data_IF_323794441161
#
_entry.id   IF_323794441161
#
_cell.length_a   1.000
_cell.length_b   1.000
_cell.length_c   1.000
_cell.angle_alpha   90.00
_cell.angle_beta   90.00
_cell.angle_gamma   90.00
#
_symmetry.space_group_name_H-M   'P 1'
#
loop_
_entity.id
_entity.type
_entity.pdbx_description
1 polymer ?
#
# COMPACT_ATOMS: atom_id res chain seq x y z
N UNK A 1 -6.96 25.78 1.82
CA UNK A 1 -6.11 25.36 2.44
C UNK A 1 -5.60 24.13 2.19
N UNK A 2 -4.24 23.75 2.35
CA UNK A 2 -3.41 23.03 1.40
C UNK A 2 -4.01 21.49 2.20
N UNK A 3 -3.51 20.20 2.00
CA UNK A 3 -3.64 18.64 2.01
C UNK A 3 -3.03 18.85 3.21
N UNK A 4 -1.39 19.25 3.71
CA UNK A 4 -0.85 19.17 4.50
C UNK A 4 -1.42 19.74 5.71
N UNK A 5 -1.76 20.89 5.86
CA UNK A 5 -2.54 21.64 6.84
C UNK A 5 -3.64 21.01 7.21
N UNK A 6 -4.68 20.25 6.47
CA UNK A 6 -5.86 19.58 6.50
C UNK A 6 -5.51 18.62 7.65
N UNK A 7 -4.52 17.66 7.07
CA UNK A 7 -4.04 16.10 7.88
C UNK A 7 -3.40 16.29 9.66
N UNK A 8 -2.71 17.71 9.56
CA UNK A 8 -2.22 17.77 10.39
C UNK A 8 -3.36 18.91 11.72
N UNK A 9 -4.49 19.33 11.11
CA UNK A 9 -4.91 20.01 12.04
C UNK A 9 -6.14 18.68 12.29
N UNK A 10 -6.12 17.86 11.49
CA UNK A 10 -6.79 16.23 11.93
C UNK A 10 -6.03 15.57 13.31
N UNK A 11 -4.98 15.60 12.72
CA UNK A 11 -4.03 15.37 13.57
C UNK A 11 -4.33 16.05 15.66
N UNK A 12 -4.08 16.82 15.44
CA UNK A 12 -4.25 17.70 16.03
C UNK A 12 -5.50 17.66 17.31
N UNK A 13 -6.59 17.47 16.67
CA UNK A 13 -7.49 17.76 16.91
C UNK A 13 -8.03 15.55 18.04
N UNK A 14 -7.04 15.07 16.77
CA UNK A 14 -7.12 13.46 17.72
C UNK A 14 -6.68 13.43 18.85
N UNK A 15 -5.12 14.02 18.73
CA UNK A 15 -3.89 14.14 20.00
C UNK A 15 -5.13 14.75 20.81
N UNK A 16 -5.67 16.17 20.85
CA UNK A 16 -6.40 16.97 21.91
C UNK A 16 -7.18 15.75 22.62
N UNK A 17 -8.01 14.85 22.01
CA UNK A 17 -8.70 14.20 22.31
C UNK A 17 -8.18 12.96 23.30
N UNK A 18 -6.66 12.82 23.36
CA UNK A 18 -6.11 11.87 24.02
C UNK A 18 -5.99 10.51 23.09
N UNK A 19 -5.93 10.80 21.72
CA UNK A 19 -6.04 9.90 20.88
C UNK A 19 -5.04 9.54 20.02
N UNK A 20 -4.31 8.93 19.27
CA UNK A 20 -2.99 8.63 18.47
C UNK A 20 -3.64 8.34 17.08
N UNK A 21 -3.15 9.69 16.03
CA UNK A 21 -4.40 9.40 14.91
C UNK A 21 -3.38 8.67 13.85
N UNK A 22 -3.87 7.41 12.81
CA UNK A 22 -3.30 6.83 11.46
C UNK A 22 -4.07 7.36 10.31
N UNK A 23 -3.04 8.06 9.71
CA UNK A 23 -3.07 8.82 8.35
C UNK A 23 -3.54 7.13 7.48
N UNK A 24 -4.34 6.93 6.27
CA UNK A 24 -4.14 6.24 5.82
C UNK A 24 -3.88 7.13 4.12
N UNK A 25 -2.72 6.88 3.35
CA UNK A 25 -2.33 7.40 1.98
C UNK A 25 -2.42 6.37 0.63
N UNK A 26 -3.30 6.20 -0.18
CA UNK A 26 -3.79 4.86 -0.68
C UNK A 26 -3.47 5.84 -2.36
N UNK A 27 -2.50 5.77 -3.38
CA UNK A 27 -2.42 5.67 -4.60
C UNK A 27 -1.17 4.67 -5.40
N UNK A 28 -1.71 4.92 -6.45
CA UNK A 28 -0.96 3.99 -7.49
C UNK A 28 0.72 3.84 -7.40
N UNK A 29 1.39 3.00 -8.09
CA UNK A 29 2.77 2.82 -7.83
C UNK A 29 3.14 4.70 -8.70
N UNK A 30 4.62 4.77 -8.06
CA UNK A 30 4.80 6.16 -8.83
C UNK A 30 4.61 7.20 -8.36
N UNK A 31 2.82 7.45 -7.73
CA UNK A 31 2.32 8.62 -7.76
C UNK A 31 2.77 9.63 -6.44
N UNK A 32 3.98 9.62 -6.19
CA UNK A 32 5.12 10.21 -5.30
C UNK A 32 4.36 10.40 -4.01
N UNK A 33 3.79 8.93 -3.42
CA UNK A 33 3.40 8.87 -2.14
C UNK A 33 4.09 9.41 -1.01
N UNK A 34 5.81 8.03 -1.61
CA UNK A 34 6.76 8.76 -0.35
C UNK A 34 7.12 10.20 -0.02
N UNK A 35 7.48 10.78 -1.43
CA UNK A 35 7.74 12.65 -1.69
C UNK A 35 6.45 13.17 -0.74
N UNK A 36 4.92 12.89 -1.17
CA UNK A 36 4.28 13.50 0.17
C UNK A 36 4.39 13.06 1.44
N UNK A 37 4.81 11.74 1.86
CA UNK A 37 4.91 11.37 3.45
C UNK A 37 6.05 12.19 3.96
N UNK A 38 7.05 12.77 3.07
CA UNK A 38 8.36 12.63 3.65
C UNK A 38 7.91 14.72 3.59
N UNK A 39 7.57 15.04 3.05
CA UNK A 39 6.56 16.35 2.80
C UNK A 39 6.02 16.98 4.77
N UNK A 40 5.41 15.76 4.35
CA UNK A 40 3.94 15.03 5.64
C UNK A 40 5.24 15.09 6.95
N UNK A 41 5.67 14.34 7.09
CA UNK A 41 7.06 14.39 7.94
C UNK A 41 7.62 15.93 8.31
N UNK A 42 8.18 16.22 7.70
CA UNK A 42 9.02 17.61 7.75
C UNK A 42 8.01 18.66 8.44
N UNK A 43 7.16 18.73 7.71
CA UNK A 43 5.90 19.54 8.44
C UNK A 43 5.27 19.56 9.31
N UNK A 44 5.23 18.40 10.01
CA UNK A 44 4.80 17.82 11.28
C UNK A 44 5.83 18.03 12.18
N UNK A 45 6.88 18.07 12.26
CA UNK A 45 8.64 18.38 12.89
C UNK A 45 8.48 19.62 13.01
N UNK A 46 7.78 20.55 12.03
CA UNK A 46 8.44 21.92 12.48
C UNK A 46 7.07 22.19 13.05
N UNK A 47 6.13 21.31 13.48
CA UNK A 47 4.99 21.94 14.45
C UNK A 47 5.45 21.15 15.78
N UNK A 48 6.53 20.53 16.20
CA UNK A 48 7.03 19.76 17.23
C UNK A 48 5.90 18.82 17.10
N UNK A 49 5.38 17.99 16.23
CA UNK A 49 4.77 16.14 16.20
C UNK A 49 5.66 15.76 15.43
N UNK A 50 5.90 13.92 16.20
CA UNK A 50 6.57 13.05 15.75
C UNK A 50 5.76 12.06 15.08
N UNK A 51 5.56 12.27 13.35
CA UNK A 51 5.08 11.72 12.79
C UNK A 51 5.72 10.66 12.24
N UNK A 52 5.08 9.56 12.56
CA UNK A 52 6.22 7.98 12.04
C UNK A 52 5.39 7.41 10.46
N UNK A 53 6.41 7.00 9.91
CA UNK A 53 6.03 6.85 8.16
C UNK A 53 6.07 5.21 8.18
N UNK A 54 5.13 4.03 7.72
CA UNK A 54 5.31 2.88 7.10
C UNK A 54 4.55 2.65 5.78
N UNK A 55 4.95 2.09 5.23
CA UNK A 55 4.32 1.35 3.95
C UNK A 55 3.55 0.29 4.16
N UNK A 56 2.53 -0.16 3.36
CA UNK A 56 2.31 -1.75 3.01
C UNK A 56 3.19 -2.43 2.98
N UNK A 57 4.05 -2.37 2.24
CA UNK A 57 5.30 -2.74 1.58
C UNK A 57 6.12 -3.25 2.91
N UNK A 58 6.28 -2.76 3.95
CA UNK A 58 6.89 -3.18 5.22
C UNK A 58 6.66 -4.44 5.50
N UNK A 59 5.42 -4.88 5.19
CA UNK A 59 4.91 -6.32 6.26
C UNK A 59 4.69 -7.46 4.95
N UNK A 60 5.40 -7.05 3.63
CA UNK A 60 5.38 -8.38 3.11
C UNK A 60 6.09 -9.71 3.71
N UNK A 61 5.46 -10.77 3.84
CA UNK A 61 5.77 -11.97 3.97
C UNK A 61 7.50 -12.16 3.50
N UNK A 62 7.84 -13.16 4.56
CA UNK A 62 9.36 -13.71 4.36
C UNK A 62 9.54 -14.47 3.15
N UNK A 63 10.26 -14.74 2.29
CA UNK A 63 10.82 -15.10 1.18
C UNK A 63 9.39 -16.65 0.97
N UNK A 64 9.80 -17.78 1.48
CA UNK A 64 9.56 -18.95 1.20
C UNK A 64 7.96 -18.81 1.74
N UNK A 65 6.89 -18.64 2.23
CA UNK A 65 5.70 -18.14 2.39
C UNK A 65 5.04 -17.39 1.51
N UNK A 66 5.71 -16.06 1.34
CA UNK A 66 5.41 -15.02 -0.37
C UNK A 66 5.40 -15.46 -1.42
N UNK A 67 6.35 -16.92 -1.94
CA UNK A 67 7.19 -17.80 -2.87
C UNK A 67 5.39 -18.81 -2.78
N UNK A 68 4.87 -18.95 -1.86
CA UNK A 68 3.64 -19.94 -1.56
C UNK A 68 2.47 -19.18 -2.58
N UNK A 69 2.41 -17.83 -1.45
CA UNK A 69 1.36 -16.94 -1.40
C UNK A 69 1.38 -16.63 -3.01
N UNK A 70 2.13 -16.42 -3.73
CA UNK A 70 2.29 -15.89 -5.11
C UNK A 70 2.50 -17.06 -6.16
N UNK A 71 2.67 -18.08 -5.79
CA UNK A 71 2.28 -19.21 -6.90
C UNK A 71 1.13 -19.24 -8.02
N UNK A 72 1.57 -19.18 -9.24
CA UNK A 72 0.47 -19.24 -10.23
C UNK A 72 0.44 -18.12 -10.87
N UNK A 73 0.33 -16.98 -9.94
CA UNK A 73 0.29 -15.05 -10.37
C UNK A 73 0.73 -14.74 -11.93
N UNK A 74 0.03 -14.44 -12.37
CA UNK A 74 0.81 -14.70 -13.95
C UNK A 74 1.14 -13.62 -14.52
N UNK A 75 1.61 -12.53 -13.65
CA UNK A 75 2.66 -11.52 -14.02
C UNK A 75 4.04 -12.02 -13.73
N UNK A 76 4.50 -12.77 -13.31
CA UNK A 76 5.80 -13.54 -12.53
C UNK A 76 6.15 -12.39 -11.68
N UNK A 77 5.61 -11.80 -10.48
CA UNK A 77 6.23 -11.46 -9.66
C UNK A 77 6.50 -11.67 -8.08
N UNK A 78 7.05 -11.99 -7.82
CA UNK A 78 7.43 -12.57 -6.15
C UNK A 78 6.84 -11.79 -4.79
N UNK A 79 6.04 -9.98 -5.01
CA UNK A 79 5.52 -9.41 -4.47
C UNK A 79 4.58 -8.83 -5.22
N UNK A 80 3.57 -7.72 -4.56
CA UNK A 80 2.56 -6.67 -4.83
C UNK A 80 0.94 -7.51 -4.82
N UNK A 81 0.35 -8.39 -5.60
CA UNK A 81 -0.89 -8.91 -5.30
C UNK A 81 -1.34 -8.63 -4.01
N UNK A 82 -2.40 -8.47 -3.51
CA UNK A 82 -2.82 -8.86 -2.36
C UNK A 82 -2.45 -10.64 -1.80
N UNK A 83 -2.51 -10.32 -0.37
CA UNK A 83 -1.91 -12.11 -0.27
C UNK A 83 0.06 -12.22 -0.32
N UNK A 84 0.55 -11.18 -0.95
CA UNK A 84 1.75 -11.12 -0.22
C UNK A 84 2.53 -10.85 0.97
N UNK A 85 1.36 -9.74 1.58
CA UNK A 85 1.55 -9.29 2.94
C UNK A 85 0.94 -9.97 3.87
N UNK A 86 1.51 -9.75 5.53
CA UNK A 86 1.30 -10.34 6.65
C UNK A 86 -0.14 -8.67 6.72
N UNK A 87 -0.96 -8.48 6.83
CA UNK A 87 -1.43 -7.19 7.04
C UNK A 87 -1.22 -6.88 8.83
N UNK A 88 -1.64 -8.17 9.70
CA UNK A 88 -1.41 -8.33 11.29
C UNK A 88 -0.04 -7.71 11.28
N UNK A 89 1.15 -8.26 11.20
CA UNK A 89 2.38 -7.48 11.34
C UNK A 89 2.09 -6.07 11.39
N UNK A 90 1.53 -5.38 10.77
CA UNK A 90 1.31 -3.68 10.59
C UNK A 90 0.34 -3.82 11.74
N UNK A 91 -0.78 -3.99 11.97
CA UNK A 91 -2.52 -4.15 12.80
C UNK A 91 -2.09 -4.36 14.27
N UNK A 92 -1.28 -5.25 14.31
CA UNK A 92 -0.96 -5.90 15.91
C UNK A 92 -0.35 -4.44 16.84
N UNK A 93 0.85 -3.93 16.15
CA UNK A 93 1.41 -2.85 16.69
C UNK A 93 1.18 -1.62 16.76
N UNK A 94 0.45 -1.38 16.30
CA UNK A 94 -0.55 0.03 15.63
C UNK A 94 -1.84 -0.64 16.94
N UNK A 95 -2.56 -1.01 17.08
CA UNK A 95 -3.10 -1.68 18.56
C UNK A 95 -2.60 -1.31 18.97
N UNK A 96 -1.64 -1.70 19.77
CA UNK A 96 -0.63 -1.91 20.70
C UNK A 96 -0.46 -0.37 21.10
N UNK A 97 0.48 0.35 20.16
CA UNK A 97 0.71 1.64 20.43
C UNK A 97 -0.18 2.48 20.62
N UNK A 98 -1.37 2.67 20.09
CA UNK A 98 -3.07 3.16 20.36
C UNK A 98 -3.46 2.96 22.19
N UNK A 99 -3.24 1.63 22.41
CA UNK A 99 -3.80 1.58 23.90
C UNK A 99 -2.95 1.21 24.56
N UNK A 100 -1.56 2.59 24.90
CA UNK A 100 -0.12 2.66 25.36
C UNK A 100 -0.31 3.81 25.91
N UNK A 101 0.19 3.87 27.19
CA UNK A 101 1.15 4.79 28.00
C UNK A 101 2.19 5.71 27.25
N UNK A 102 3.03 5.02 26.54
CA UNK A 102 4.15 4.95 26.19
C UNK A 102 3.53 5.59 24.50
N UNK A 103 4.56 6.13 24.14
CA UNK A 103 4.56 6.97 23.06
C UNK A 103 5.58 5.66 22.13
N UNK A 104 5.92 4.67 21.86
CA UNK A 104 6.76 4.31 21.46
C UNK A 104 6.43 3.03 20.62
N UNK A 105 6.41 3.18 19.40
CA UNK A 105 6.11 2.29 18.14
C UNK A 105 7.27 1.63 17.26
N UNK A 106 7.06 0.00 17.54
CA UNK A 106 7.33 -0.57 16.41
C UNK A 106 6.89 -1.56 15.57
N UNK A 107 7.27 -0.77 14.11
CA UNK A 107 7.03 -1.47 12.97
C UNK A 107 7.64 -2.10 12.27
N UNK A 108 7.23 -2.94 11.40
CA UNK A 108 7.66 -3.85 10.43
C UNK A 108 8.99 -2.78 9.39
N UNK A 109 9.62 -3.76 8.73
CA UNK A 109 10.58 -3.15 7.67
C UNK A 109 10.77 -4.24 6.92
N UNK A 110 11.01 -4.25 6.12
CA UNK A 110 11.31 -4.93 4.95
C UNK A 110 12.47 -4.46 3.30
N UNK A 111 13.41 -5.18 3.49
CA UNK A 111 14.52 -4.73 2.52
C UNK A 111 14.12 -5.47 1.10
N UNK A 112 13.88 -4.72 0.20
CA UNK A 112 13.76 -5.23 -1.34
C UNK A 112 15.00 -5.76 -1.77
N UNK A 113 16.56 -5.56 -1.35
CA UNK A 113 17.51 -5.67 -1.27
C UNK A 113 17.83 -7.19 -1.37
N UNK A 114 17.39 -7.84 -0.02
CA UNK A 114 17.91 -9.09 0.50
C UNK A 114 17.58 -10.15 -0.76
N UNK A 115 17.86 -11.34 -0.48
CA UNK A 115 17.63 -12.39 -1.17
C UNK A 115 17.37 -12.45 -2.49
N UNK A 116 19.13 -11.87 -3.29
CA UNK A 116 18.52 -11.61 -4.73
C UNK A 116 18.15 -10.42 -5.23
N UNK A 117 17.80 -9.80 -4.45
CA UNK A 117 16.69 -9.01 -4.66
C UNK A 117 14.98 -9.15 -4.90
N UNK A 118 14.61 -10.17 -4.14
CA UNK A 118 13.01 -10.69 -3.76
C UNK A 118 13.15 -10.28 -2.80
N UNK A 119 14.07 -9.55 -2.10
CA UNK A 119 13.43 -8.96 -0.97
C UNK A 119 13.19 -10.22 0.61
N UNK A 120 13.20 -9.82 1.55
CA UNK A 120 12.88 -9.90 2.76
C UNK A 120 12.56 -9.68 4.02
N UNK A 121 12.13 -9.28 5.75
CA UNK A 121 11.45 -8.79 6.44
C UNK A 121 12.95 -8.36 6.89
N UNK A 122 13.73 -7.61 7.69
CA UNK A 122 14.39 -6.92 8.20
C UNK A 122 14.05 -6.06 9.71
N UNK A 123 15.08 -5.74 10.27
CA UNK A 123 15.35 -5.18 11.80
C UNK A 123 14.23 -4.30 11.67
N UNK A 124 12.73 -4.15 12.95
CA UNK A 124 11.93 -3.31 12.40
C UNK A 124 12.04 -1.29 13.01
N UNK A 125 11.47 -0.56 12.44
CA UNK A 125 12.02 0.24 12.83
C UNK A 125 10.71 0.60 14.29
N UNK A 126 12.29 1.30 15.41
CA UNK A 126 11.05 1.81 16.81
C UNK A 126 11.30 3.22 16.90
N UNK A 127 10.53 3.74 17.41
CA UNK A 127 10.56 5.17 18.02
C UNK A 127 10.08 5.89 18.71
N UNK A 128 9.21 7.10 19.07
CA UNK A 128 8.08 7.61 19.53
C UNK A 128 7.31 8.17 18.34
N UNK A 129 6.24 7.97 18.01
CA UNK A 129 5.38 8.59 17.28
C UNK A 129 4.22 9.40 18.32
N UNK A 130 3.70 10.18 17.17
CA UNK A 130 2.70 11.42 17.79
C UNK A 130 1.58 10.27 17.22
N UNK A 131 1.42 10.06 15.72
CA UNK A 131 1.08 10.04 14.60
C UNK A 131 1.80 9.55 13.91
N UNK A 132 1.10 8.22 12.91
CA UNK A 132 1.58 7.56 12.08
C UNK A 132 0.82 8.19 10.96
N UNK A 133 2.12 7.84 9.65
CA UNK A 133 0.95 7.86 7.68
C UNK A 133 1.44 6.10 7.83
N UNK A 134 0.33 5.77 7.27
CA UNK A 134 0.82 4.62 6.22
C UNK A 134 0.02 4.75 5.07
N UNK A 135 1.56 4.12 4.17
CA UNK A 135 1.31 4.29 2.67
C UNK A 135 1.08 3.54 2.48
N UNK A 136 0.60 2.72 0.90
CA UNK A 136 0.60 2.10 -0.05
C UNK A 136 0.06 1.87 -1.05
N UNK A 137 -0.66 1.40 -2.18
CA UNK A 137 -1.36 1.20 -3.44
C UNK A 137 -2.59 0.61 -2.95
N UNK A 138 -2.91 -0.46 -2.40
CA UNK A 138 -4.11 -0.84 -2.60
C UNK A 138 -4.80 -0.72 -0.66
N UNK A 139 -4.30 0.86 -0.10
CA UNK A 139 -5.06 0.97 1.67
C UNK A 139 -6.31 1.37 1.22
N UNK A 140 -7.11 0.72 2.08
CA UNK A 140 -8.80 0.61 2.07
C UNK A 140 -9.66 -0.28 0.88
N UNK A 141 -8.90 -0.59 0.35
CA UNK A 141 -9.34 -1.89 -0.70
C UNK A 141 -10.28 -3.02 -0.11
N UNK A 142 -11.36 -2.99 -0.32
CA UNK A 142 -12.09 -4.22 0.65
C UNK A 142 -12.17 -5.16 -0.59
N UNK A 143 -12.94 -6.33 -0.04
CA UNK A 143 -13.24 -7.81 -1.18
C UNK A 143 -14.64 -7.48 -1.47
N UNK A 144 -15.07 -7.62 -3.39
CA UNK A 144 -16.48 -7.55 -3.41
C UNK A 144 -17.25 -8.71 -2.92
N UNK A 145 -18.32 -8.54 -3.02
CA UNK A 145 -18.93 -10.00 -2.84
C UNK A 145 -18.88 -10.48 -3.75
N UNK A 146 -19.11 -12.56 -3.93
CA UNK A 146 -18.89 -13.48 -4.97
C UNK A 146 -19.51 -12.64 -5.99
N UNK A 147 -20.92 -12.29 -6.31
CA UNK A 147 -21.74 -12.32 -6.93
C UNK A 147 -21.88 -10.90 -7.51
N UNK A 148 -21.42 -9.91 -7.29
CA UNK A 148 -21.04 -8.63 -7.87
C UNK A 148 -19.63 -8.95 -8.56
N UNK A 149 -18.73 -9.42 -8.07
CA UNK A 149 -17.28 -10.15 -8.36
C UNK A 149 -17.66 -10.78 -10.10
N UNK A 150 -18.13 -11.68 -9.87
CA UNK A 150 -18.82 -12.61 -10.67
C UNK A 150 -19.35 -12.17 -11.71
N UNK A 151 -20.28 -11.32 -11.73
CA UNK A 151 -21.21 -10.22 -12.60
C UNK A 151 -19.99 -9.18 -13.56
N UNK A 152 -19.39 -8.14 -12.81
CA UNK A 152 -17.82 -7.50 -13.58
C UNK A 152 -17.00 -8.67 -14.17
N UNK A 153 -16.99 -10.30 -13.89
CA UNK A 153 -15.94 -10.62 -14.55
C UNK A 153 -16.86 -11.53 -16.13
N UNK A 154 -18.23 -11.35 -16.37
CA UNK A 154 -18.82 -12.03 -17.01
C UNK A 154 -19.36 -10.68 -17.77
N UNK A 155 -19.33 -9.64 -17.55
CA UNK A 155 -19.42 -8.30 -18.51
C UNK A 155 -18.79 -8.10 -19.37
N UNK A 156 -18.87 -8.07 -21.26
CA UNK A 156 -17.84 -8.65 -21.89
C UNK A 156 -17.71 -6.88 -22.18
N UNK A 157 -18.22 -5.92 -21.96
CA UNK A 157 -17.74 -4.47 -22.16
C UNK A 157 -17.48 -3.98 -21.23
N UNK A 158 -17.38 -4.28 -19.56
CA UNK A 158 -16.99 -4.30 -18.40
C UNK A 158 -15.70 -4.04 -18.63
N UNK A 159 -14.34 -3.37 -17.52
CA UNK A 159 -13.06 -3.38 -17.38
C UNK A 159 -12.72 -4.69 -17.54
N UNK A 160 -12.93 -5.61 -17.19
CA UNK A 160 -12.35 -6.65 -16.98
C UNK A 160 -12.47 -7.52 -18.31
N UNK A 161 -13.13 -6.89 -19.31
CA UNK A 161 -13.24 -7.84 -20.63
C UNK A 161 -12.31 -8.02 -21.27
N UNK A 162 -10.91 -7.69 -20.91
CA UNK A 162 -9.36 -7.91 -21.58
C UNK A 162 -9.02 -9.14 -20.35
N UNK A 163 -9.22 -9.41 -19.46
CA UNK A 163 -8.13 -10.27 -18.82
C UNK A 163 -8.57 -11.61 -19.38
N UNK A 164 -7.32 -12.44 -19.13
CA UNK A 164 -7.40 -13.70 -19.92
C UNK A 164 -7.42 -14.86 -18.68
N UNK A 165 -7.95 -15.78 -18.96
CA UNK A 165 -8.93 -16.84 -17.84
C UNK A 165 -7.57 -16.81 -16.44
N UNK A 166 -6.59 -17.01 -16.74
CA UNK A 166 -5.74 -17.37 -15.45
C UNK A 166 -5.75 -16.13 -14.59
N UNK A 167 -5.60 -14.48 -15.55
CA UNK A 167 -6.06 -13.18 -14.91
C UNK A 167 -6.96 -12.85 -14.26
N UNK A 168 -8.32 -13.70 -14.85
CA UNK A 168 -9.49 -13.28 -13.69
C UNK A 168 -9.36 -14.76 -12.51
N UNK A 169 -8.77 -15.73 -13.13
CA UNK A 169 -8.83 -17.30 -11.73
C UNK A 169 -7.93 -15.78 -10.49
N UNK A 170 -7.27 -15.51 -11.18
CA UNK A 170 -6.16 -14.42 -10.22
C UNK A 170 -6.56 -13.57 -9.65
N UNK A 171 -7.84 -12.69 -10.04
CA UNK A 171 -7.88 -11.61 -9.39
C UNK A 171 -9.45 -12.06 -8.44
N UNK A 172 -10.17 -13.46 -8.79
CA UNK A 172 -10.90 -13.95 -7.86
C UNK A 172 -9.67 -14.28 -6.34
N UNK A 173 -8.57 -15.07 -6.27
CA UNK A 173 -8.19 -14.97 -5.27
C UNK A 173 -7.58 -13.96 -4.70
N UNK A 174 -7.01 -13.06 -5.40
CA UNK A 174 -6.87 -11.59 -4.85
C UNK A 174 -7.64 -11.17 -3.94
N UNK A 175 -9.07 -11.05 -4.40
CA UNK A 175 -10.51 -10.63 -3.77
C UNK A 175 -10.77 -11.30 -2.51
N UNK A 176 -10.14 -12.45 -2.54
CA UNK A 176 -10.47 -13.13 -1.31
C UNK A 176 -9.47 -13.07 -0.10
N UNK A 177 -7.90 -12.50 -0.54
CA UNK A 177 -7.08 -12.28 0.47
C UNK A 177 -7.00 -10.45 0.82
N UNK A 178 -7.99 -9.60 0.27
CA UNK A 178 -8.79 -8.65 0.72
C UNK A 178 -8.71 -8.69 2.18
N UNK A 179 -9.94 -9.64 2.38
CA UNK A 179 -10.20 -9.86 4.08
C UNK A 179 -9.53 -9.77 4.95
N UNK A 180 -8.42 -10.35 4.87
CA UNK A 180 -7.07 -10.35 5.75
C UNK A 180 -6.72 -8.73 6.39
N UNK A 181 -7.05 -7.80 5.54
CA UNK A 181 -6.61 -6.73 5.50
C UNK A 181 -7.64 -5.79 6.24
N UNK A 182 -8.60 -5.71 6.51
CA UNK A 182 -10.13 -5.53 7.10
C UNK A 182 -9.66 -5.01 8.60
N UNK A 183 -8.70 -6.12 9.41
CA UNK A 183 -8.51 -5.03 11.08
C UNK A 183 -7.44 -3.87 10.69
N UNK A 184 -6.63 -4.15 9.91
CA UNK A 184 -5.27 -3.18 9.46
C UNK A 184 -6.46 -1.71 8.58
N UNK A 185 -7.41 -1.80 7.89
CA UNK A 185 -8.14 -0.72 7.72
C UNK A 185 -8.83 0.00 8.46
N UNK A 186 -9.37 -0.72 9.69
CA UNK A 186 -9.78 -0.62 10.87
C UNK A 186 -9.37 0.65 11.75
N UNK A 187 -8.04 0.25 11.61
CA UNK A 187 -6.96 1.43 12.40
C UNK A 187 -7.31 2.80 11.47
N UNK A 188 -7.43 2.87 10.31
CA UNK A 188 -7.43 4.31 9.68
C UNK A 188 -8.37 5.25 10.05
N UNK A 189 -7.55 6.07 10.59
CA UNK A 189 -9.25 7.68 10.95
C UNK A 189 -9.37 8.53 10.07
N UNK A 190 -8.14 8.38 8.96
CA UNK A 190 -8.55 9.25 7.70
C UNK A 190 -7.68 8.40 6.61
N UNK A 191 -8.39 8.42 5.34
CA UNK A 191 -7.74 7.88 3.63
C UNK A 191 -7.57 9.74 3.20
N UNK A 192 -6.58 9.16 2.58
CA UNK A 192 -6.02 9.71 1.37
C UNK A 192 -5.91 9.46 0.32
N UNK A 193 -6.86 8.89 -1.10
CA UNK A 193 -6.59 8.87 -2.05
C UNK A 193 -6.23 9.39 -3.38
N UNK A 194 -4.57 9.41 -3.49
CA UNK A 194 -3.90 10.04 -5.12
C UNK A 194 -5.03 9.02 -5.89
N UNK A 195 -5.89 9.87 -6.82
CA UNK A 195 -6.64 9.42 -8.03
C UNK A 195 -5.85 10.33 -9.20
N UNK A 196 -5.06 8.98 -10.00
CA UNK A 196 -4.53 9.63 -11.49
C UNK A 196 -5.88 10.24 -12.03
N UNK A 197 -5.62 10.88 -13.14
CA UNK A 197 -6.26 11.41 -14.08
C UNK A 197 -7.00 10.35 -15.24
N UNK A 198 -5.43 10.10 -15.51
CA UNK A 198 -5.23 8.80 -16.98
C UNK A 198 -3.98 8.07 -15.78
N UNK A 199 -4.87 6.57 -16.08
CA UNK A 199 -4.73 5.17 -15.62
C UNK A 199 -3.08 4.79 -16.12
N UNK A 200 -2.94 5.20 -17.57
CA UNK A 200 -1.64 5.36 -18.50
C UNK A 200 -0.45 6.12 -17.51
N UNK A 201 -0.44 6.79 -16.23
CA UNK A 201 0.23 7.86 -15.95
C UNK A 201 0.97 7.17 -14.55
N UNK A 202 0.57 6.35 -13.74
CA UNK A 202 1.20 4.85 -13.15
C UNK A 202 2.60 4.58 -13.71
N UNK A 203 1.95 4.04 -15.03
CA UNK A 203 2.83 3.55 -15.61
C UNK A 203 4.24 4.02 -16.24
N UNK A 204 4.18 5.52 -16.32
CA UNK A 204 4.89 6.28 -17.06
C UNK A 204 6.01 6.63 -15.78
N UNK A 205 5.02 6.66 -14.30
CA UNK A 205 5.85 7.39 -13.51
C UNK A 205 7.01 6.45 -12.75
N UNK A 206 6.15 5.07 -12.55
CA UNK A 206 7.44 4.02 -11.99
C UNK A 206 8.42 4.08 -13.16
N UNK A 207 8.21 4.18 -14.81
CA UNK A 207 9.53 4.17 -15.23
C UNK A 207 10.40 5.43 -15.24
N UNK A 208 9.70 6.13 -15.22
CA UNK A 208 10.96 7.45 -14.71
C UNK A 208 11.43 7.02 -13.20
N UNK A 209 10.62 7.12 -12.14
CA UNK A 209 11.13 6.93 -10.77
C UNK A 209 12.22 5.76 -10.88
N UNK A 210 12.03 3.87 -11.77
CA UNK A 210 13.35 3.93 -11.91
C UNK A 210 14.01 4.20 -12.86
N UNK A 211 14.11 4.52 -13.81
CA UNK A 211 15.22 5.32 -14.29
C UNK A 211 16.36 6.41 -13.89
N UNK A 212 15.76 7.37 -12.96
CA UNK A 212 16.11 8.31 -12.04
C UNK A 212 16.79 7.63 -10.93
N UNK A 213 16.45 6.59 -10.42
CA UNK A 213 17.16 5.19 -9.36
C UNK A 213 18.51 4.68 -10.23
N UNK A 214 18.50 4.28 -11.34
CA UNK A 214 19.11 3.78 -12.11
C UNK A 214 20.66 4.59 -12.29
N UNK A 215 20.13 6.14 -12.81
CA UNK A 215 21.27 6.98 -12.76
C UNK A 215 22.11 7.46 -11.31
N UNK A 216 21.50 7.07 -10.54
CA UNK A 216 21.86 7.31 -9.21
C UNK A 216 23.20 6.49 -8.59
N UNK A 217 23.06 4.89 -9.18
CA UNK A 217 23.69 3.84 -9.04
C UNK A 217 23.23 2.41 -8.27
N UNK A 218 21.81 2.78 -7.98
CA UNK A 218 20.78 2.16 -7.23
C UNK A 218 20.35 1.14 -7.93
N UNK A 219 19.97 0.14 -7.55
CA UNK A 219 19.46 -1.29 -8.18
C UNK A 219 18.16 -0.89 -8.93
N UNK A 220 18.08 -1.54 -9.99
CA UNK A 220 17.40 -1.39 -11.14
C UNK A 220 16.28 -2.97 -11.34
N UNK A 221 15.33 -2.49 -11.88
CA UNK A 221 14.44 -3.67 -12.31
C UNK A 221 14.78 -3.49 -14.08
N UNK A 222 14.43 -4.59 -14.85
CA UNK A 222 14.60 -4.56 -16.25
C UNK A 222 13.53 -3.99 -16.39
N UNK A 223 12.75 -3.72 -17.45
CA UNK A 223 11.56 -3.65 -18.22
C UNK A 223 10.72 -4.28 -18.18
N UNK A 224 11.06 -5.30 -18.30
CA UNK A 224 9.79 -6.97 -18.36
C UNK A 224 9.55 -6.74 -16.91
N UNK A 225 10.69 -7.12 -15.94
CA UNK A 225 10.04 -6.76 -14.64
C UNK A 225 9.33 -5.69 -14.24
N UNK A 226 9.95 -4.48 -14.68
CA UNK A 226 8.79 -3.36 -14.13
C UNK A 226 7.54 -3.23 -14.77
N UNK A 227 7.55 -3.85 -15.09
CA UNK A 227 6.02 -3.98 -16.64
C UNK A 227 5.10 -5.15 -15.89
N UNK A 228 5.87 -6.13 -15.46
CA UNK A 228 5.36 -7.26 -14.57
C UNK A 228 4.66 -6.88 -13.37
N UNK A 229 5.38 -5.71 -12.58
CA UNK A 229 5.09 -5.14 -11.05
C UNK A 229 4.11 -4.19 -11.29
N UNK A 230 3.91 -3.25 -12.50
CA UNK A 230 2.90 -2.36 -12.93
C UNK A 230 1.40 -3.39 -13.42
N UNK A 231 1.62 -4.26 -14.08
CA UNK A 231 0.35 -4.84 -14.39
C UNK A 231 -0.14 -5.99 -13.18
N UNK A 232 0.72 -6.35 -12.18
CA UNK A 232 0.55 -6.84 -11.22
C UNK A 232 -0.79 -5.94 -9.97
N UNK A 233 0.17 -4.44 -9.86
CA UNK A 233 -0.56 -3.54 -9.14
C UNK A 233 -2.34 -3.53 -9.94
N UNK A 234 -1.90 -3.08 -11.12
CA UNK A 234 -3.81 -2.53 -11.43
C UNK A 234 -4.61 -3.97 -12.25
N UNK A 235 -3.82 -5.20 -12.58
CA UNK A 235 -5.18 -5.93 -12.71
C UNK A 235 -5.42 -7.12 -11.61
N UNK A 236 -4.43 -7.06 -10.24
CA UNK A 236 -4.70 -7.81 -8.89
C UNK A 236 -5.65 -7.18 -8.22
N UNK A 237 -5.94 -6.41 -8.67
CA UNK A 237 -7.03 -5.32 -7.61
C UNK A 237 -7.52 -3.74 -8.60
N UNK A 238 -8.10 -4.09 -9.48
CA UNK A 238 -8.54 -3.06 -10.45
C UNK A 238 -8.81 -1.63 -9.96
N UNK A 239 -8.11 -0.68 -10.35
CA UNK A 239 -8.69 0.42 -9.44
C UNK A 239 -9.72 1.36 -9.95
N UNK A 240 -10.56 1.14 -10.40
CA UNK A 240 -12.08 0.95 -10.88
C UNK A 240 -12.81 0.24 -9.72
N UNK A 241 -12.59 -0.81 -9.84
CA UNK A 241 -13.80 -1.23 -8.60
C UNK A 241 -12.74 -1.28 -7.37
N UNK A 242 -11.96 -1.51 -6.78
CA UNK A 242 -11.40 -1.59 -5.72
C UNK A 242 -11.01 -0.35 -5.06
N UNK A 243 -10.85 0.65 -5.36
CA UNK A 243 -10.03 2.08 -5.63
C UNK A 243 -11.20 3.11 -5.77
N UNK A 244 -11.61 3.15 -6.43
CA UNK A 244 -12.91 4.26 -7.06
C UNK A 244 -14.03 4.40 -6.13
N UNK A 245 -14.26 3.37 -5.23
CA UNK A 245 -15.36 3.05 -4.06
C UNK A 245 -15.40 4.05 -2.95
N UNK A 246 -13.63 3.76 -3.01
CA UNK A 246 -12.93 4.90 -1.43
C UNK A 246 -13.27 6.83 -1.79
N UNK A 247 -13.36 6.82 -3.60
CA UNK A 247 -13.44 8.50 -3.40
C UNK A 247 -14.90 9.11 -2.98
N UNK A 248 -15.81 8.24 -2.52
CA UNK A 248 -16.98 8.47 -1.77
C UNK A 248 -17.06 8.87 -0.73
#
# INVERSE_FOLDING_TARGET
MSLEALLLAHCRSRLAAGQRPVLGLNGPVGAGKSTLAQALQQRFAREGLRLAVASIDDAYLPLEPRRRAMAGNPFGVSRVPPGSHDPEALAAPIRQWRGADSPQLSLPRFDKTLQGGQGDPSAPWRGAADALLLEGWLLGCRPLDGDTLEAQLRDPSGPLAPLSADQRQWLRRCNRHLEAYGPLWGQLDQLVVLWPGDWRWPRRWRFQAEARQRRRGGAWLTPQQLEGLVQASLLSCPPELYQRPLLQ
#
